data_IF_734295904166
#
_entry.id   IF_734295904166
#
_cell.length_a   1.000
_cell.length_b   1.000
_cell.length_c   1.000
_cell.angle_alpha   90.00
_cell.angle_beta   90.00
_cell.angle_gamma   90.00
#
_symmetry.space_group_name_H-M   'P 1'
#
loop_
_entity.id
_entity.type
_entity.pdbx_description
1 polymer ?
#
# COMPACT_ATOMS: atom_id res chain seq x y z
N UNK A 1 -13.02 16.44 77.81
CA UNK A 1 -13.97 16.31 77.95
C UNK A 1 -15.07 16.90 77.12
N UNK A 2 -15.87 15.56 76.39
CA UNK A 2 -16.93 15.09 75.70
C UNK A 2 -16.18 14.56 74.49
N UNK A 3 -16.82 13.81 73.62
CA UNK A 3 -16.51 12.71 73.19
C UNK A 3 -17.29 13.14 71.51
N UNK A 4 -17.03 11.73 70.45
CA UNK A 4 -17.49 11.50 69.31
C UNK A 4 -17.56 12.63 68.28
N UNK A 5 -17.59 12.29 66.68
CA UNK A 5 -17.82 11.12 66.42
C UNK A 5 -17.22 11.04 64.81
N UNK A 6 -16.83 9.96 64.14
CA UNK A 6 -16.51 9.18 63.11
C UNK A 6 -17.57 9.34 62.33
N UNK A 7 -17.34 9.81 60.45
CA UNK A 7 -18.49 9.40 59.94
C UNK A 7 -17.92 9.59 58.35
N UNK A 8 -17.40 8.59 57.92
CA UNK A 8 -16.86 8.45 56.35
C UNK A 8 -18.20 8.88 55.05
N UNK A 9 -17.96 9.94 54.47
CA UNK A 9 -18.91 10.43 53.21
C UNK A 9 -18.35 9.15 52.72
N UNK A 10 -19.70 8.35 52.14
CA UNK A 10 -19.26 7.73 50.38
C UNK A 10 -19.84 8.58 49.81
N UNK A 11 -19.43 8.58 48.30
CA UNK A 11 -19.38 9.24 47.11
C UNK A 11 -20.43 8.20 46.51
N UNK A 12 -21.90 9.05 46.91
CA UNK A 12 -22.85 8.18 45.80
C UNK A 12 -22.24 8.72 44.45
N UNK A 13 -21.98 8.12 43.14
CA UNK A 13 -21.91 8.21 42.40
C UNK A 13 -23.71 8.29 41.28
N UNK A 14 -23.98 9.57 40.82
CA UNK A 14 -25.43 10.05 40.01
C UNK A 14 -24.82 9.73 38.96
N UNK A 15 -25.78 8.88 38.28
CA UNK A 15 -25.60 8.61 37.07
C UNK A 15 -25.18 10.03 36.02
N UNK A 16 -24.25 10.41 35.28
CA UNK A 16 -24.48 11.43 34.05
C UNK A 16 -25.19 10.83 33.06
N UNK A 17 -26.48 11.72 32.97
CA UNK A 17 -27.50 11.47 32.00
C UNK A 17 -27.15 12.02 31.12
N UNK A 18 -27.34 10.65 29.79
CA UNK A 18 -26.92 10.86 28.29
C UNK A 18 -28.52 11.53 27.35
N UNK A 19 -28.46 12.64 28.39
CA UNK A 19 -29.72 13.69 27.42
C UNK A 19 -28.81 14.11 26.43
N UNK A 20 -28.19 13.90 25.44
CA UNK A 20 -27.60 14.67 24.23
C UNK A 20 -27.63 13.91 23.07
N UNK A 21 -28.29 12.63 23.09
CA UNK A 21 -28.85 12.21 21.85
C UNK A 21 -30.41 12.48 21.47
N UNK A 22 -31.06 12.93 22.43
CA UNK A 22 -32.51 12.98 22.29
C UNK A 22 -33.24 14.66 21.20
N UNK A 23 -31.86 15.23 21.02
CA UNK A 23 -32.28 16.71 20.60
C UNK A 23 -32.00 16.91 19.14
N UNK A 24 -31.51 15.94 18.34
CA UNK A 24 -31.40 16.00 16.74
C UNK A 24 -33.09 16.18 15.89
N UNK A 25 -33.06 17.23 15.28
CA UNK A 25 -34.21 16.99 14.42
C UNK A 25 -34.61 16.08 13.68
N UNK A 26 -35.78 15.36 13.60
CA UNK A 26 -36.45 14.16 12.83
C UNK A 26 -35.61 13.90 11.63
N UNK A 27 -35.42 14.84 10.80
CA UNK A 27 -35.00 14.73 9.15
C UNK A 27 -33.58 14.72 9.42
N UNK A 28 -32.88 14.99 10.61
CA UNK A 28 -31.24 14.61 10.68
C UNK A 28 -30.93 13.06 10.35
N UNK A 29 -31.97 12.18 11.90
CA UNK A 29 -31.67 10.91 12.14
C UNK A 29 -32.15 10.15 10.80
N UNK A 30 -32.96 10.62 10.32
CA UNK A 30 -33.48 10.08 9.12
C UNK A 30 -32.66 9.74 7.88
N UNK A 31 -31.88 10.61 7.91
CA UNK A 31 -30.88 10.79 6.45
C UNK A 31 -29.77 9.85 7.20
N UNK A 32 -29.05 10.20 8.40
CA UNK A 32 -28.13 9.48 8.98
C UNK A 32 -28.53 7.66 9.30
N UNK A 33 -30.12 7.19 9.32
CA UNK A 33 -29.71 6.09 8.94
C UNK A 33 -30.08 6.14 7.40
N UNK A 34 -30.66 6.27 6.71
CA UNK A 34 -30.28 5.98 5.21
C UNK A 34 -29.05 6.35 4.85
N UNK A 35 -28.11 6.74 5.17
CA UNK A 35 -26.86 6.79 4.91
C UNK A 35 -26.15 5.54 5.37
N UNK A 36 -26.16 4.93 6.72
CA UNK A 36 -25.54 3.85 7.44
C UNK A 36 -26.45 2.57 6.61
N UNK A 37 -27.61 2.74 6.62
CA UNK A 37 -28.00 1.40 5.40
C UNK A 37 -27.34 1.27 4.23
N UNK A 38 -27.52 2.56 3.34
CA UNK A 38 -26.41 2.66 2.26
C UNK A 38 -25.04 1.90 2.32
N UNK A 39 -24.34 2.54 3.40
CA UNK A 39 -23.05 1.98 3.86
C UNK A 39 -23.26 0.50 3.96
N UNK A 40 -23.98 -0.03 5.05
CA UNK A 40 -23.80 -1.41 4.80
C UNK A 40 -24.16 -2.33 3.70
N UNK A 41 -24.99 -1.60 3.29
CA UNK A 41 -25.48 -2.29 1.34
C UNK A 41 -24.22 -2.58 0.66
N UNK A 42 -23.44 -1.22 1.04
CA UNK A 42 -21.91 -1.48 -0.24
C UNK A 42 -20.83 -2.23 0.46
N UNK A 43 -21.07 -2.31 1.62
CA UNK A 43 -20.14 -3.40 2.37
C UNK A 43 -20.33 -4.34 2.23
N UNK A 44 -21.94 -4.73 2.31
CA UNK A 44 -22.18 -6.25 1.70
C UNK A 44 -21.86 -6.67 0.34
N UNK A 45 -22.08 -5.79 -0.54
CA UNK A 45 -21.74 -5.97 -2.01
C UNK A 45 -20.46 -5.93 -2.27
N UNK A 46 -19.42 -5.71 -1.13
CA UNK A 46 -18.07 -5.30 -1.83
C UNK A 46 -17.35 -6.55 -0.62
N UNK A 47 -17.86 -7.29 -0.43
CA UNK A 47 -17.37 -8.63 1.07
C UNK A 47 -17.71 -9.80 -0.34
N UNK A 48 -18.94 -9.53 -0.96
CA UNK A 48 -19.53 -10.57 -1.95
C UNK A 48 -18.89 -10.90 -2.98
N UNK A 49 -17.99 -9.56 -3.69
CA UNK A 49 -17.14 -9.45 -4.69
C UNK A 49 -15.74 -9.92 -4.52
N UNK A 50 -15.34 -9.53 -3.14
CA UNK A 50 -14.06 -10.05 -2.74
C UNK A 50 -14.24 -11.08 -2.33
N UNK A 51 -15.32 -11.58 -1.87
CA UNK A 51 -15.20 -13.63 -1.63
C UNK A 51 -15.26 -14.24 -3.39
N UNK A 52 -16.09 -13.71 -4.01
CA UNK A 52 -15.82 -13.88 -5.60
C UNK A 52 -14.58 -14.32 -6.44
N UNK A 53 -13.92 -12.76 -5.88
CA UNK A 53 -12.62 -12.99 -6.07
C UNK A 53 -11.13 -13.99 -5.91
N UNK A 54 -11.56 -13.69 -4.71
CA UNK A 54 -10.59 -14.81 -3.57
C UNK A 54 -11.05 -16.45 -4.27
N UNK A 55 -12.27 -16.96 -4.21
CA UNK A 55 -12.41 -18.21 -4.69
C UNK A 55 -12.14 -18.26 -6.29
N UNK A 56 -12.09 -17.73 -6.96
CA UNK A 56 -11.65 -17.56 -8.77
C UNK A 56 -9.59 -17.11 -8.09
N UNK A 57 -8.87 -17.08 -7.43
CA UNK A 57 -7.56 -16.62 -6.94
C UNK A 57 -6.73 -17.95 -7.21
N UNK A 58 -5.95 -18.03 -8.29
CA UNK A 58 -5.04 -18.79 -8.90
C UNK A 58 -4.23 -19.36 -7.62
N UNK A 59 -4.29 -20.50 -7.35
CA UNK A 59 -3.17 -21.10 -6.03
C UNK A 59 -1.74 -21.69 -6.83
N UNK A 60 -0.77 -21.10 -5.78
CA UNK A 60 0.53 -21.52 -6.63
C UNK A 60 1.25 -22.82 -5.64
N UNK A 61 0.86 -24.04 -5.91
CA UNK A 61 1.05 -25.15 -4.84
C UNK A 61 2.96 -25.14 -4.53
N UNK A 62 3.65 -24.82 -5.44
CA UNK A 62 4.89 -24.99 -5.04
C UNK A 62 5.21 -23.79 -4.07
N UNK A 63 4.64 -23.11 -4.19
CA UNK A 63 5.17 -21.55 -3.47
C UNK A 63 4.32 -21.09 -1.61
N UNK A 64 5.34 -21.05 -1.01
CA UNK A 64 4.66 -20.88 0.60
C UNK A 64 5.26 -19.00 1.54
N UNK A 65 5.24 -18.93 1.84
CA UNK A 65 5.34 -18.07 2.57
C UNK A 65 6.36 -18.25 3.20
N UNK A 66 6.63 -19.35 3.83
CA UNK A 66 7.84 -19.87 4.52
C UNK A 66 9.30 -19.93 3.50
N UNK A 67 9.15 -20.35 2.61
CA UNK A 67 9.89 -20.14 1.07
C UNK A 67 10.43 -19.05 0.58
N UNK A 68 9.28 -17.97 0.29
CA UNK A 68 9.41 -16.55 0.18
C UNK A 68 10.12 -15.91 1.21
N UNK A 69 10.32 -15.80 2.33
CA UNK A 69 11.03 -15.29 3.45
C UNK A 69 12.03 -16.12 3.71
N UNK A 70 13.06 -17.25 2.86
CA UNK A 70 14.04 -17.33 2.88
C UNK A 70 15.00 -17.17 1.86
N UNK A 71 14.52 -17.13 0.83
CA UNK A 71 14.77 -16.44 -0.45
C UNK A 71 15.13 -15.17 0.11
N UNK A 72 14.90 -14.16 0.53
CA UNK A 72 15.37 -12.65 0.64
C UNK A 72 16.23 -12.73 1.90
N UNK A 73 16.22 -13.81 2.60
CA UNK A 73 17.75 -13.93 3.52
C UNK A 73 19.29 -14.44 2.48
N UNK A 74 18.67 -15.20 1.69
CA UNK A 74 20.39 -15.65 0.56
C UNK A 74 20.69 -14.61 -0.58
N UNK A 75 19.74 -14.02 -0.96
CA UNK A 75 19.50 -12.76 -2.17
C UNK A 75 20.63 -11.73 -1.56
N UNK A 76 21.96 -11.83 -1.21
CA UNK A 76 23.21 -11.00 -1.32
C UNK A 76 23.75 -11.25 -2.14
N UNK A 77 23.53 -11.92 -2.87
CA UNK A 77 24.68 -11.98 -4.28
C UNK A 77 24.17 -12.57 -5.29
N UNK A 78 22.76 -12.16 -5.45
CA UNK A 78 21.83 -13.03 -7.11
C UNK A 78 22.55 -12.36 -7.88
N UNK A 79 23.11 -12.32 -8.98
CA UNK A 79 23.72 -12.12 -9.97
C UNK A 79 22.59 -11.89 -11.33
N UNK A 80 22.06 -10.96 -12.22
CA UNK A 80 21.89 -10.51 -13.27
C UNK A 80 21.26 -11.85 -14.13
N UNK A 81 22.61 -12.43 -14.55
CA UNK A 81 22.45 -13.62 -15.66
C UNK A 81 22.00 -14.98 -15.46
N UNK A 82 21.40 -14.96 -13.88
CA UNK A 82 20.86 -16.32 -13.65
C UNK A 82 19.40 -16.57 -13.95
N UNK A 83 18.70 -15.43 -14.07
CA UNK A 83 17.01 -14.79 -13.93
C UNK A 83 16.56 -14.57 -14.91
N UNK A 84 17.21 -14.59 -16.17
CA UNK A 84 16.77 -14.62 -17.48
C UNK A 84 16.58 -16.17 -17.62
N UNK A 85 17.48 -16.83 -17.24
CA UNK A 85 17.10 -18.15 -17.51
C UNK A 85 15.79 -18.43 -16.50
N UNK A 86 15.43 -18.39 -16.03
CA UNK A 86 14.26 -18.55 -15.12
C UNK A 86 13.04 -18.31 -15.91
N UNK A 87 12.52 -19.08 -16.77
CA UNK A 87 11.35 -19.05 -17.61
C UNK A 87 10.07 -18.55 -16.73
N UNK A 88 9.83 -17.19 -16.75
CA UNK A 88 8.31 -16.65 -16.16
C UNK A 88 7.41 -17.46 -17.26
N UNK A 89 6.34 -17.72 -15.99
CA UNK A 89 4.81 -17.47 -17.49
C UNK A 89 4.29 -16.18 -17.10
N UNK A 90 3.87 -15.87 -18.62
CA UNK A 90 3.41 -14.49 -18.52
C UNK A 90 1.52 -14.89 -18.46
N UNK A 91 1.16 -13.49 -17.85
CA UNK A 91 -0.38 -13.81 -18.04
C UNK A 91 -1.42 -13.84 -18.60
N UNK A 92 -2.45 -14.06 -18.59
CA UNK A 92 -3.28 -14.39 -20.15
C UNK A 92 -3.94 -13.18 -20.81
N UNK A 93 -4.38 -13.09 -21.60
CA UNK A 93 -5.03 -11.76 -22.42
C UNK A 93 -6.31 -11.72 -21.55
N UNK A 94 -6.46 -12.59 -20.99
CA UNK A 94 -7.98 -12.43 -20.43
C UNK A 94 -8.09 -11.90 -18.92
N UNK A 95 -6.77 -12.66 -17.87
CA UNK A 95 -6.43 -12.10 -17.37
C UNK A 95 -5.47 -10.67 -16.86
N UNK A 96 -5.15 -10.49 -18.14
CA UNK A 96 -4.93 -9.00 -18.53
C UNK A 96 -6.33 -7.80 -18.22
N UNK A 97 -7.33 -8.46 -18.73
CA UNK A 97 -8.28 -7.71 -19.23
C UNK A 97 -9.15 -7.49 -18.26
N UNK A 98 -9.26 -8.55 -17.29
CA UNK A 98 -10.47 -8.74 -16.34
C UNK A 98 -9.71 -8.71 -14.53
N UNK A 99 -8.53 -8.57 -15.02
CA UNK A 99 -7.92 -8.75 -13.50
C UNK A 99 -7.44 -9.91 -12.87
N UNK A 100 -6.33 -10.52 -12.07
CA UNK A 100 -6.49 -11.30 -11.96
C UNK A 100 -5.76 -11.70 -10.26
N UNK A 101 -5.99 -12.68 -9.14
CA UNK A 101 -4.77 -12.74 -8.14
C UNK A 101 -4.54 -13.95 -8.47
N UNK A 102 -3.17 -14.06 -7.67
CA UNK A 102 -2.24 -15.23 -7.28
C UNK A 102 -2.45 -15.27 -5.61
N UNK A 103 -2.53 -16.77 -5.36
CA UNK A 103 -2.48 -16.79 -3.83
C UNK A 103 -0.86 -18.07 -3.61
N UNK A 104 -0.98 -18.45 -2.55
CA UNK A 104 0.41 -19.24 -2.33
C UNK A 104 -0.68 -20.80 -2.31
N UNK A 105 -0.04 -22.02 -1.56
CA UNK A 105 -0.50 -22.87 -1.39
C UNK A 105 -1.92 -22.96 -0.36
N UNK A 106 -1.81 -21.80 0.77
CA UNK A 106 -2.82 -22.02 1.55
C UNK A 106 -3.85 -20.90 0.63
N UNK A 107 -3.73 -20.37 -0.08
CA UNK A 107 -4.72 -19.35 -0.74
C UNK A 107 -4.34 -17.77 -0.27
N UNK A 108 -3.28 -17.46 0.84
CA UNK A 108 -3.08 -16.51 1.27
C UNK A 108 -2.64 -15.55 -0.30
N UNK A 109 -2.75 -14.14 -0.34
CA UNK A 109 -2.19 -13.23 -1.24
C UNK A 109 -1.31 -12.88 -0.97
N UNK A 110 -0.63 -13.28 -2.56
CA UNK A 110 0.76 -12.50 -3.41
C UNK A 110 0.73 -11.45 -4.38
N UNK A 111 0.02 -11.70 -5.40
CA UNK A 111 -0.36 -10.41 -6.29
C UNK A 111 -1.44 -10.93 -6.60
N UNK A 112 -2.62 -8.88 -6.49
CA UNK A 112 -3.40 -8.99 -7.42
C UNK A 112 -3.34 -8.09 -8.24
N UNK A 113 -3.36 -8.22 -9.69
CA UNK A 113 -3.38 -7.52 -10.92
C UNK A 113 -5.20 -6.82 -11.07
N UNK A 114 -4.97 -5.53 -10.90
CA UNK A 114 -6.30 -5.24 -11.08
C UNK A 114 -6.83 -5.58 -12.79
N UNK A 115 -7.84 -5.12 -12.95
CA UNK A 115 -8.52 -5.04 -14.41
C UNK A 115 -7.99 -3.72 -15.25
N UNK A 116 -7.85 -3.52 -16.40
CA UNK A 116 -7.65 -2.58 -17.04
C UNK A 116 -8.39 -1.11 -16.29
N UNK A 117 -9.57 -1.46 -16.32
CA UNK A 117 -11.00 0.24 -16.29
C UNK A 117 -10.89 0.13 -14.67
N UNK A 118 -10.23 -0.54 -13.74
CA UNK A 118 -10.38 -0.64 -12.48
C UNK A 118 -9.18 0.57 -11.90
N UNK A 119 -9.76 1.23 -11.15
CA UNK A 119 -8.89 2.74 -10.84
C UNK A 119 -8.26 3.41 -12.01
N UNK A 120 -8.50 3.33 -13.40
CA UNK A 120 -8.64 4.28 -13.99
C UNK A 120 -8.84 5.75 -14.02
N UNK A 121 -9.93 6.26 -13.54
CA UNK A 121 -10.54 7.34 -12.88
C UNK A 121 -9.62 8.09 -11.80
N UNK A 122 -8.99 7.23 -11.13
CA UNK A 122 -7.78 7.71 -10.21
C UNK A 122 -6.57 8.32 -11.37
N UNK A 123 -6.15 7.09 -12.01
CA UNK A 123 -4.71 6.92 -12.69
C UNK A 123 -4.60 7.93 -13.99
N UNK A 124 -5.84 8.19 -14.56
CA UNK A 124 -5.94 9.30 -15.60
C UNK A 124 -5.06 10.36 -16.03
N UNK A 125 -4.30 11.41 -14.64
CA UNK A 125 -4.28 12.47 -14.81
C UNK A 125 -2.57 11.82 -13.74
N UNK A 126 -2.25 11.13 -13.43
CA UNK A 126 -1.33 10.73 -13.18
C UNK A 126 -0.02 11.13 -13.23
N UNK A 127 0.30 9.93 -14.45
CA UNK A 127 1.15 10.76 -15.59
C UNK A 127 2.09 12.16 -15.48
N UNK A 128 1.00 13.27 -15.96
CA UNK A 128 1.43 14.67 -15.76
C UNK A 128 0.97 15.31 -14.45
N UNK A 129 0.51 14.43 -13.35
CA UNK A 129 0.59 14.85 -12.42
C UNK A 129 2.51 14.80 -11.96
N UNK A 130 2.77 14.00 -11.70
CA UNK A 130 4.46 13.84 -11.77
C UNK A 130 5.20 14.34 -12.20
N UNK A 131 4.97 14.28 -13.42
CA UNK A 131 5.75 15.12 -14.80
C UNK A 131 5.65 16.72 -13.88
N UNK A 132 5.01 17.38 -13.76
CA UNK A 132 4.90 18.71 -12.59
C UNK A 132 5.74 18.38 -11.61
N UNK A 133 5.14 17.91 -10.71
CA UNK A 133 5.91 17.47 -9.59
C UNK A 133 7.20 17.83 -10.24
N UNK A 134 8.09 17.00 -10.62
CA UNK A 134 9.59 16.71 -11.04
C UNK A 134 10.08 18.09 -11.88
N UNK A 135 9.73 18.48 -12.86
CA UNK A 135 9.94 19.74 -12.97
C UNK A 135 10.08 20.77 -12.02
N UNK A 136 9.06 21.05 -10.97
CA UNK A 136 9.03 21.63 -9.98
C UNK A 136 10.58 21.47 -8.89
N UNK A 137 11.27 20.54 -9.25
CA UNK A 137 12.79 20.39 -8.87
C UNK A 137 13.61 20.63 -9.20
N UNK A 138 14.36 22.02 -8.35
CA UNK A 138 15.67 22.88 -9.06
C UNK A 138 16.42 21.98 -8.40
N UNK A 139 17.08 20.37 -9.13
CA UNK A 139 18.24 20.04 -9.18
C UNK A 139 18.60 19.42 -9.67
N UNK A 140 20.20 19.38 -9.90
CA UNK A 140 21.22 19.06 -10.75
C UNK A 140 22.13 18.47 -9.87
N UNK A 141 22.20 16.72 -10.36
CA UNK A 141 21.82 16.26 -11.24
C UNK A 141 20.11 15.58 -10.96
N UNK A 142 19.59 15.30 -12.18
CA UNK A 142 18.00 14.90 -12.02
C UNK A 142 17.40 13.84 -11.31
N UNK A 143 17.45 13.98 -9.72
CA UNK A 143 16.86 12.67 -8.70
C UNK A 143 15.77 11.84 -9.76
N UNK A 144 15.91 10.62 -10.01
CA UNK A 144 14.90 9.58 -10.51
C UNK A 144 14.22 9.23 -9.38
N UNK A 145 14.54 9.10 -8.08
CA UNK A 145 13.55 8.40 -7.18
C UNK A 145 13.30 9.30 -5.97
N UNK A 146 12.15 9.41 -5.36
CA UNK A 146 11.37 10.32 -4.73
C UNK A 146 10.72 9.12 -3.37
N UNK A 147 11.14 9.42 -2.05
CA UNK A 147 10.70 8.26 -1.41
C UNK A 147 10.00 9.91 -0.08
N UNK A 148 8.65 9.56 0.74
CA UNK A 148 7.72 10.19 1.39
C UNK A 148 7.21 9.75 2.01
N UNK A 149 7.11 10.44 3.25
CA UNK A 149 6.52 9.63 4.81
C UNK A 149 7.20 9.57 5.89
N UNK A 150 7.01 8.70 6.95
CA UNK A 150 8.00 8.66 8.07
C UNK A 150 9.07 7.64 8.07
N UNK A 151 9.88 7.46 8.30
CA UNK A 151 11.02 6.83 8.70
C UNK A 151 11.38 6.78 10.34
N UNK A 152 12.31 5.98 10.65
CA UNK A 152 12.87 5.72 12.05
C UNK A 152 13.99 5.87 12.63
N UNK A 153 14.30 6.92 12.57
CA UNK A 153 16.22 7.61 13.09
C UNK A 153 16.59 6.96 13.88
N UNK A 154 17.30 5.43 13.50
CA UNK A 154 17.84 4.58 15.09
C UNK A 154 18.73 5.60 16.04
N UNK A 155 19.56 6.45 15.77
CA UNK A 155 20.43 7.65 16.34
C UNK A 155 19.51 8.59 17.35
N UNK A 156 18.61 9.55 16.49
CA UNK A 156 18.01 9.68 17.48
C UNK A 156 16.83 9.16 18.08
N UNK A 157 16.87 7.99 17.84
CA UNK A 157 15.23 7.02 18.36
C UNK A 157 13.80 7.87 18.63
N UNK A 158 13.91 8.40 17.26
CA UNK A 158 12.15 8.56 16.84
C UNK A 158 11.84 9.02 15.45
N UNK A 159 10.80 8.74 15.51
CA UNK A 159 9.96 8.76 13.75
C UNK A 159 10.29 10.16 13.03
N UNK A 160 10.88 10.52 11.97
CA UNK A 160 11.02 11.34 11.63
C UNK A 160 10.33 11.11 10.04
N UNK A 161 10.56 12.83 9.49
CA UNK A 161 9.69 12.61 8.14
C UNK A 161 11.04 12.08 7.36
N UNK A 162 10.49 11.56 5.93
CA UNK A 162 11.47 11.21 4.80
C UNK A 162 12.47 13.02 4.60
N UNK A 163 13.23 12.90 3.65
CA UNK A 163 14.50 14.31 3.73
C UNK A 163 13.51 14.62 2.62
N UNK A 164 12.59 14.00 1.39
CA UNK A 164 11.83 14.12 0.15
C UNK A 164 10.55 14.92 0.53
N UNK A 165 9.83 14.37 1.83
CA UNK A 165 8.85 15.12 2.55
C UNK A 165 9.13 16.45 2.99
N UNK A 166 10.17 16.51 3.09
CA UNK A 166 10.60 17.74 3.95
C UNK A 166 11.32 18.77 2.70
N UNK A 167 11.87 18.90 1.61
CA UNK A 167 12.71 19.29 1.11
C UNK A 167 11.93 19.44 -0.53
N UNK A 168 10.81 18.45 -1.10
CA UNK A 168 10.44 18.53 -2.11
C UNK A 168 9.78 19.48 -2.46
N UNK A 169 9.79 20.50 -3.38
CA UNK A 169 9.09 21.77 -4.03
C UNK A 169 7.47 20.98 -4.64
N UNK A 170 6.71 21.72 -4.50
CA UNK A 170 5.22 21.16 -4.77
C UNK A 170 5.03 19.92 -4.21
N UNK A 171 5.53 19.63 -3.26
CA UNK A 171 4.74 18.62 -2.06
C UNK A 171 3.63 18.06 -2.05
N UNK A 172 3.30 18.98 -1.82
CA UNK A 172 1.62 19.66 -0.81
C UNK A 172 0.87 19.72 -1.97
N UNK A 173 0.65 20.04 -3.29
CA UNK A 173 -0.05 20.09 -4.80
C UNK A 173 0.01 18.31 -5.23
N UNK A 174 1.32 17.69 -5.01
CA UNK A 174 1.32 16.37 -5.55
C UNK A 174 0.39 15.27 -4.56
N UNK A 175 0.63 15.84 -3.07
CA UNK A 175 -0.15 14.96 -1.65
C UNK A 175 -1.72 15.00 -2.40
N UNK A 176 -2.20 16.50 -2.57
CA UNK A 176 -3.88 17.05 -3.10
C UNK A 176 -4.52 16.24 -3.84
N UNK A 177 -3.61 16.43 -5.16
CA UNK A 177 -3.87 15.77 -6.59
C UNK A 177 -3.97 14.09 -6.67
N UNK A 178 -3.46 13.53 -5.80
CA UNK A 178 -2.86 12.10 -5.30
C UNK A 178 -4.06 11.49 -4.78
N UNK A 179 -4.38 12.05 -3.38
CA UNK A 179 -5.17 11.51 -2.64
C UNK A 179 -6.51 10.83 -2.51
N UNK A 180 -7.06 11.15 -3.73
CA UNK A 180 -7.76 10.25 -4.18
C UNK A 180 -7.50 8.94 -4.45
N UNK A 181 -6.79 8.72 -5.30
CA UNK A 181 -5.98 7.42 -5.79
C UNK A 181 -5.16 6.85 -4.56
N UNK A 182 -4.89 7.58 -3.44
CA UNK A 182 -4.09 6.97 -2.02
C UNK A 182 -5.61 6.33 -1.46
N UNK A 183 -6.61 6.90 -1.18
CA UNK A 183 -7.76 6.57 -0.34
C UNK A 183 -8.02 5.19 -1.66
N UNK A 184 -8.27 5.21 -2.91
CA UNK A 184 -8.79 4.35 -3.26
C UNK A 184 -7.80 2.72 -3.26
N UNK A 185 -6.08 3.45 -3.05
CA UNK A 185 -5.66 2.01 -2.28
C UNK A 185 -5.25 1.49 -1.68
N UNK A 186 -5.98 2.15 -0.71
CA UNK A 186 -6.23 1.94 1.14
C UNK A 186 -7.39 1.35 0.94
N UNK A 187 -8.43 1.28 0.17
CA UNK A 187 -10.03 0.64 -0.05
C UNK A 187 -9.66 -0.82 -0.37
N UNK A 188 -8.37 -1.16 -1.16
CA UNK A 188 -7.97 -2.08 -1.99
C UNK A 188 -7.50 -3.29 -0.62
N UNK A 189 -6.52 -2.49 -0.17
CA UNK A 189 -6.29 -3.57 1.23
C UNK A 189 -7.21 -3.48 2.28
N UNK A 190 -8.11 -2.76 2.61
CA UNK A 190 -9.50 -2.80 3.55
C UNK A 190 -10.33 -3.86 2.91
N UNK A 191 -10.66 -4.05 2.00
CA UNK A 191 -10.90 -5.04 1.07
C UNK A 191 -10.46 -6.52 1.18
N UNK A 192 -9.24 -6.80 1.00
CA UNK A 192 -8.26 -8.24 0.48
C UNK A 192 -8.12 -8.61 1.94
N UNK A 193 -6.88 -7.58 2.20
CA UNK A 193 -6.33 -7.50 3.58
C UNK A 193 -6.52 -7.00 4.82
N UNK A 194 -8.07 -6.94 5.42
CA UNK A 194 -7.82 -5.96 6.29
C UNK A 194 -7.27 -5.89 7.67
N UNK A 195 -6.77 -7.15 8.09
CA UNK A 195 -6.01 -7.06 8.93
C UNK A 195 -4.49 -5.92 8.90
N UNK A 196 -4.10 -6.74 8.09
CA UNK A 196 -2.91 -5.45 7.47
C UNK A 196 -3.51 -4.01 7.23
N UNK A 197 -4.37 -3.74 6.46
CA UNK A 197 -4.92 -2.53 6.57
C UNK A 197 -5.08 -1.51 8.46
N UNK A 198 -5.80 -2.68 9.00
CA UNK A 198 -5.78 -2.06 10.26
C UNK A 198 -4.76 -1.32 11.07
N UNK A 199 -3.37 -3.09 10.80
CA UNK A 199 -2.07 -2.57 11.80
C UNK A 199 -1.41 -1.79 10.90
N UNK A 200 -1.72 -1.08 9.65
CA UNK A 200 -1.09 0.23 9.21
C UNK A 200 -1.81 1.26 9.51
N UNK A 201 -3.37 1.52 10.31
CA UNK A 201 -3.85 2.30 10.48
C UNK A 201 -3.44 2.67 12.10
N UNK A 202 -2.87 2.03 12.70
CA UNK A 202 -2.20 1.91 14.25
C UNK A 202 -1.08 2.64 14.07
N UNK A 203 0.12 2.41 13.05
CA UNK A 203 1.38 2.74 12.78
C UNK A 203 1.44 4.29 13.02
N UNK A 204 2.02 4.49 14.57
CA UNK A 204 2.59 5.93 14.65
C UNK A 204 3.14 6.50 13.92
N UNK A 205 3.02 7.55 13.41
CA UNK A 205 4.16 8.30 12.41
C UNK A 205 4.99 9.43 12.89
N UNK A 206 5.93 10.25 11.88
CA UNK A 206 6.35 11.49 12.17
C UNK A 206 5.37 12.25 12.57
N UNK A 207 5.82 13.37 13.87
CA UNK A 207 4.94 14.29 13.91
C UNK A 207 4.60 15.22 13.04
N UNK A 208 3.16 15.57 13.03
CA UNK A 208 2.41 16.31 11.57
C UNK A 208 2.89 15.95 10.19
N UNK A 209 2.69 14.24 10.19
CA UNK A 209 3.07 13.42 9.02
C UNK A 209 1.46 13.21 8.42
N UNK A 210 0.76 13.33 7.24
CA UNK A 210 -0.26 13.45 6.90
C UNK A 210 -0.03 11.63 6.35
N UNK A 211 -1.05 10.54 6.62
CA UNK A 211 -1.16 9.77 5.65
C UNK A 211 -1.49 9.82 4.26
N UNK A 212 -0.73 8.52 3.59
CA UNK A 212 -1.37 8.81 2.20
C UNK A 212 -2.35 7.37 2.23
N UNK A 213 -3.64 7.21 2.65
CA UNK A 213 -4.94 6.46 2.72
C UNK A 213 -4.35 5.38 3.88
N UNK A 214 -4.29 4.61 3.98
CA UNK A 214 -3.94 3.84 5.25
C UNK A 214 -1.96 3.42 5.25
N UNK A 215 -1.31 4.08 4.44
CA UNK A 215 0.29 4.01 3.58
C UNK A 215 0.69 5.15 4.99
N UNK A 216 1.73 4.91 5.67
CA UNK A 216 2.47 5.45 6.13
C UNK A 216 3.92 6.31 5.10
N UNK A 217 4.12 5.38 4.13
CA UNK A 217 5.14 6.01 2.93
C UNK A 217 4.30 5.81 1.57
N UNK A 218 4.83 6.79 0.62
CA UNK A 218 4.82 6.46 -0.79
C UNK A 218 6.48 6.96 -1.43
N UNK A 219 6.55 5.87 -2.61
CA UNK A 219 7.61 6.32 -3.44
C UNK A 219 7.13 6.80 -4.76
N UNK A 220 7.94 7.69 -5.96
CA UNK A 220 8.22 7.97 -7.38
C UNK A 220 9.00 7.77 -7.69
N UNK A 221 9.25 6.70 -8.44
CA UNK A 221 10.32 6.29 -9.57
C UNK A 221 10.55 6.46 -11.06
N UNK A 222 10.78 7.59 -11.86
CA UNK A 222 11.03 7.51 -12.80
C UNK A 222 11.78 6.58 -13.62
N UNK A 223 11.50 5.59 -14.46
CA UNK A 223 12.19 4.77 -15.36
C UNK A 223 12.50 5.18 -16.78
N UNK A 224 13.72 5.42 -17.57
CA UNK A 224 13.47 5.57 -18.73
C UNK A 224 14.90 4.80 -19.22
N UNK A 225 14.37 4.18 -20.55
CA UNK A 225 15.84 3.54 -21.34
C UNK A 225 15.53 4.03 -22.70
N UNK A 226 16.53 4.02 -22.76
CA UNK A 226 16.84 3.97 -24.23
C UNK A 226 16.93 3.05 -25.52
N UNK A 227 16.90 1.00 -24.68
CA UNK A 227 17.40 0.04 -25.07
C UNK A 227 16.71 -0.52 -24.51
N UNK A 228 16.71 -2.04 -25.32
CA UNK A 228 15.96 -3.01 -24.34
C UNK A 228 16.57 -3.47 -23.45
N UNK A 229 15.98 -3.35 -22.03
CA UNK A 229 17.09 -3.73 -20.68
C UNK A 229 16.03 -4.08 -19.38
N UNK A 230 16.49 -5.14 -18.58
CA UNK A 230 16.43 -5.64 -17.36
C UNK A 230 16.49 -4.69 -16.14
N UNK A 231 15.50 -4.17 -15.89
CA UNK A 231 15.63 -3.12 -14.86
C UNK A 231 15.52 -3.59 -13.21
N UNK A 232 16.15 -4.21 -12.37
CA UNK A 232 16.29 -4.23 -11.16
C UNK A 232 15.84 -2.97 -10.12
N UNK A 233 14.47 -3.72 -9.59
CA UNK A 233 13.34 -3.09 -8.30
C UNK A 233 13.30 -3.62 -7.14
N UNK A 234 14.70 -3.13 -6.45
CA UNK A 234 14.63 -3.27 -4.76
C UNK A 234 14.18 -2.22 -4.09
N UNK A 235 12.94 -2.59 -3.05
CA UNK A 235 13.36 -1.53 -1.70
C UNK A 235 13.49 -2.45 -0.59
N UNK A 236 15.11 -3.06 -0.21
CA UNK A 236 15.27 -3.78 0.89
C UNK A 236 14.29 -3.35 2.06
N UNK A 237 14.00 -2.60 2.40
CA UNK A 237 13.62 -1.67 3.51
C UNK A 237 11.73 -2.13 3.73
N UNK A 238 11.36 -2.19 2.77
CA UNK A 238 10.11 -2.46 2.80
C UNK A 238 9.62 -4.09 2.83
N UNK A 239 10.23 -4.91 4.47
CA UNK A 239 10.17 -6.20 4.86
C UNK A 239 8.66 -6.98 4.93
N UNK A 240 7.24 -6.49 5.39
CA UNK A 240 6.24 -6.92 5.73
C UNK A 240 4.70 -6.41 5.15
N UNK A 241 3.67 -7.53 4.80
CA UNK A 241 2.95 -6.78 4.36
C UNK A 241 2.97 -6.49 2.67
N UNK A 242 2.51 -5.53 2.81
CA UNK A 242 1.45 -5.90 1.15
C UNK A 242 2.28 -3.99 0.81
N UNK A 243 2.67 -4.04 -0.67
CA UNK A 243 2.89 -3.05 -1.20
C UNK A 243 1.81 -2.75 -2.49
N UNK A 244 1.08 -1.39 -2.84
CA UNK A 244 0.24 -1.34 -3.85
C UNK A 244 1.57 0.04 -4.48
N UNK A 245 1.64 -1.11 -5.91
CA UNK A 245 2.54 -0.36 -7.45
C UNK A 245 1.35 0.10 -8.49
N UNK A 246 1.55 1.33 -8.13
CA UNK A 246 1.09 1.69 -9.60
C UNK A 246 1.87 2.03 -11.12
N UNK A 247 1.86 2.14 -11.79
CA UNK A 247 2.57 2.11 -13.28
C UNK A 247 1.65 2.92 -14.29
N UNK A 248 2.49 4.18 -14.20
CA UNK A 248 2.19 5.29 -15.79
C UNK A 248 3.02 5.97 -16.76
N UNK A 249 2.52 5.85 -17.87
CA UNK A 249 2.93 6.31 -18.48
C UNK A 249 3.34 5.61 -20.20
N UNK A 250 4.49 5.67 -21.10
CA UNK A 250 4.64 4.66 -22.37
C UNK A 250 5.30 3.18 -21.82
N UNK A 251 4.06 2.33 -22.12
CA UNK A 251 4.50 1.11 -21.73
C UNK A 251 3.63 -0.22 -22.78
N UNK A 252 4.81 0.45 -23.66
CA UNK A 252 4.77 -0.63 -24.71
C UNK A 252 5.79 -1.63 -24.73
N UNK A 253 5.11 -3.11 -24.39
CA UNK A 253 5.64 -4.42 -24.58
C UNK A 253 6.22 -4.23 -23.22
N UNK A 254 6.19 -3.53 -22.21
CA UNK A 254 6.81 -3.77 -20.70
C UNK A 254 6.61 -5.01 -19.80
N UNK A 255 6.77 -5.58 -19.31
CA UNK A 255 6.38 -6.73 -18.67
C UNK A 255 7.45 -6.66 -16.86
N UNK A 256 6.48 -6.47 -15.89
CA UNK A 256 6.96 -6.87 -14.54
C UNK A 256 7.13 -8.21 -14.21
N UNK A 257 8.80 -8.54 -14.20
CA UNK A 257 9.14 -9.95 -13.83
C UNK A 257 8.48 -10.07 -12.39
N UNK A 258 8.84 -11.45 -11.83
CA UNK A 258 8.48 -11.34 -10.34
C UNK A 258 8.97 -13.05 -10.11
N UNK A 259 10.46 -12.65 -10.04
CA UNK A 259 11.08 -14.29 -10.24
C UNK A 259 10.38 -14.88 -9.00
N UNK A 260 10.39 -14.56 -7.96
CA UNK A 260 10.32 -15.10 -6.57
C UNK A 260 8.47 -16.60 -6.67
N UNK A 261 8.19 -16.48 -7.64
CA UNK A 261 6.79 -16.69 -8.18
C UNK A 261 6.64 -17.38 -10.06
N UNK A 262 7.64 -17.04 -10.64
CA UNK A 262 8.24 -17.47 -11.80
C UNK A 262 6.95 -16.46 -12.69
N UNK A 263 6.68 -15.45 -12.51
CA UNK A 263 5.04 -15.07 -12.96
C UNK A 263 5.93 -13.73 -13.71
N UNK A 264 5.42 -12.90 -14.57
CA UNK A 264 5.21 -11.85 -15.87
C UNK A 264 4.42 -11.26 -15.84
N UNK A 265 4.02 -10.20 -15.17
CA UNK A 265 2.87 -9.53 -15.51
C UNK A 265 3.10 -8.21 -16.68
N UNK A 266 2.32 -8.04 -17.93
CA UNK A 266 2.32 -7.24 -18.78
C UNK A 266 1.76 -6.35 -17.98
N UNK A 267 2.53 -4.93 -18.54
CA UNK A 267 1.84 -3.69 -17.74
C UNK A 267 1.00 -2.94 -19.10
N UNK A 268 0.16 -1.90 -18.62
CA UNK A 268 -0.47 -1.02 -19.36
C UNK A 268 -0.57 0.07 -19.06
N UNK A 269 -0.57 1.33 -19.32
CA UNK A 269 -0.53 2.26 -18.78
C UNK A 269 -2.10 2.73 -17.56
N UNK A 270 -1.70 3.31 -16.51
CA UNK A 270 -2.38 3.31 -15.31
C UNK A 270 -2.91 1.91 -14.18
N UNK A 271 -2.05 0.84 -14.68
CA UNK A 271 -2.22 -0.23 -14.26
C UNK A 271 -1.69 -0.30 -12.45
N UNK A 272 -1.88 -0.90 -11.95
CA UNK A 272 -2.76 -1.14 -10.03
C UNK A 272 -2.05 -2.88 -9.95
N UNK A 273 -1.09 -2.62 -9.03
CA UNK A 273 -1.04 -4.16 -8.82
C UNK A 273 -0.72 -4.12 -7.11
N UNK A 274 -1.74 -4.82 -6.35
CA UNK A 274 -0.81 -5.41 -4.76
C UNK A 274 -0.39 -6.65 -4.46
N UNK A 275 0.85 -6.19 -4.13
CA UNK A 275 1.98 -7.18 -3.85
C UNK A 275 2.35 -7.52 -2.95
N UNK A 276 2.60 -8.67 -2.14
CA UNK A 276 3.09 -9.28 -1.31
C UNK A 276 4.44 -8.69 -0.69
N UNK A 277 4.99 -8.11 0.29
CA UNK A 277 6.35 -7.52 0.84
C UNK A 277 7.55 -8.05 0.36
N UNK A 278 7.39 -9.81 0.27
CA UNK A 278 8.36 -10.78 -0.04
C UNK A 278 8.60 -11.04 -1.50
N UNK A 279 7.59 -10.53 -2.18
CA UNK A 279 7.60 -10.34 -4.34
C UNK A 279 8.55 -9.63 -4.15
N UNK A 280 8.83 -8.29 -3.50
CA UNK A 280 9.24 -7.12 -4.05
C UNK A 280 10.80 -7.22 -4.63
N UNK A 281 11.36 -8.03 -4.66
CA UNK A 281 12.66 -8.52 -6.07
C UNK A 281 11.66 -8.70 -7.19
N UNK A 282 12.51 -7.76 -8.09
CA UNK A 282 11.11 -7.78 -9.11
C UNK A 282 11.79 -7.05 -10.14
N UNK A 283 11.80 -7.37 -11.61
CA UNK A 283 12.66 -6.50 -12.79
C UNK A 283 11.23 -6.13 -13.70
N UNK A 284 11.52 -4.80 -14.09
CA UNK A 284 11.25 -4.39 -15.39
C UNK A 284 12.08 -5.27 -16.78
N UNK A 285 11.27 -5.54 -17.69
CA UNK A 285 11.97 -6.28 -19.29
C UNK A 285 11.19 -5.29 -20.19
N UNK A 286 11.57 -4.77 -20.38
CA UNK A 286 11.60 -3.34 -21.63
C UNK A 286 11.62 -4.00 -23.35
N UNK A 287 10.89 -4.04 -24.03
CA UNK A 287 11.39 -4.18 -25.45
C UNK A 287 11.25 -3.68 -26.50
N UNK A 288 11.14 -1.72 -25.86
CA UNK A 288 11.27 -0.70 -26.50
C UNK A 288 11.88 0.33 -25.43
N UNK A 289 12.28 1.31 -26.22
CA UNK A 289 12.94 2.62 -25.72
C UNK A 289 11.62 3.20 -25.11
N UNK A 290 11.34 3.71 -23.62
CA UNK A 290 10.53 4.47 -23.61
C UNK A 290 10.65 5.20 -21.69
N UNK A 291 9.56 5.90 -21.56
CA UNK A 291 10.15 6.51 -19.77
C UNK A 291 8.33 6.39 -19.44
N UNK A 292 8.23 5.93 -18.08
CA UNK A 292 7.40 5.91 -17.12
C UNK A 292 7.69 5.93 -15.78
N UNK A 293 6.69 5.82 -15.07
CA UNK A 293 6.61 6.39 -13.47
C UNK A 293 6.27 5.10 -12.66
N UNK A 294 6.61 4.74 -11.64
CA UNK A 294 6.49 3.96 -10.81
C UNK A 294 5.94 4.65 -9.63
N UNK A 295 5.21 4.41 -8.87
CA UNK A 295 4.39 4.66 -7.53
C UNK A 295 4.06 3.70 -6.83
N UNK A 296 5.06 3.70 -5.40
CA UNK A 296 4.85 2.69 -4.32
C UNK A 296 4.21 2.79 -3.19
N UNK A 297 3.04 2.51 -3.08
CA UNK A 297 2.66 2.53 -1.59
C UNK A 297 2.69 1.41 -0.98
N UNK A 298 3.26 2.06 0.58
CA UNK A 298 3.99 0.60 1.70
C UNK A 298 4.20 1.37 2.86
N UNK A 299 5.07 0.30 3.48
CA UNK A 299 5.11 1.25 5.31
C UNK A 299 7.10 0.45 5.15
N UNK A 300 7.63 1.48 5.45
CA UNK A 300 9.36 0.82 6.05
C UNK A 300 9.21 -0.43 7.36
N UNK A 301 10.10 -1.19 6.84
CA UNK A 301 10.08 -2.29 8.64
C UNK A 301 10.64 -1.51 9.11
N UNK A 302 11.54 -0.40 9.12
CA UNK A 302 11.76 0.40 10.41
C UNK A 302 10.93 1.30 11.22
N UNK A 303 9.57 1.38 11.09
CA UNK A 303 8.86 1.60 11.72
C UNK A 303 8.28 0.94 13.07
N UNK A 304 8.62 0.03 12.80
CA UNK A 304 8.27 -1.10 13.64
C UNK A 304 9.75 -1.19 15.06
N UNK A 305 10.72 -0.56 14.61
CA UNK A 305 11.73 -0.52 15.81
C UNK A 305 11.44 0.84 16.69
N UNK A 306 10.28 1.89 16.49
CA UNK A 306 9.83 2.71 17.29
C UNK A 306 9.10 1.77 18.33
N UNK A 307 10.07 2.53 19.81
CA UNK A 307 8.82 1.59 20.90
C UNK A 307 7.38 2.05 21.19
N UNK A 308 6.41 3.22 19.87
CA UNK A 308 5.35 3.56 20.12
C UNK A 308 4.85 2.27 19.01
N UNK A 309 5.56 2.07 18.23
CA UNK A 309 5.20 1.08 17.31
C UNK A 309 5.19 -0.64 17.72
N UNK A 310 6.35 -1.27 18.28
CA UNK A 310 6.66 -2.69 18.63
C UNK A 310 5.04 -3.28 18.82
N UNK A 311 4.12 -3.07 19.60
CA UNK A 311 3.27 -3.60 19.85
C UNK A 311 1.98 -4.05 19.05
N UNK A 312 2.37 -3.24 17.73
CA UNK A 312 1.47 -3.49 16.38
C UNK A 312 1.82 -4.41 15.89
N UNK A 313 1.67 -5.78 16.28
CA UNK A 313 1.70 -6.85 15.42
C UNK A 313 1.63 -7.06 14.00
N UNK A 314 1.82 -7.77 13.05
CA UNK A 314 1.22 -8.18 12.02
C UNK A 314 1.19 -9.52 12.64
N UNK A 315 -0.57 -9.74 12.24
CA UNK A 315 -0.85 -11.21 12.84
C UNK A 315 -0.43 -11.95 11.32
N UNK A 316 0.51 -12.66 11.73
CA UNK A 316 1.36 -14.06 10.41
C UNK A 316 -0.08 -14.76 9.97
N UNK A 317 -1.06 -14.34 9.21
CA UNK A 317 -1.88 -14.91 8.57
C UNK A 317 -1.40 -16.62 8.18
N UNK A 318 -1.60 -17.43 9.12
CA UNK A 318 -1.36 -19.38 9.27
C UNK A 318 -1.77 -19.47 7.69
#
# INVERSE_FOLDING_TARGET
MSEGNAQEKKIENEPVNNEQEQNEPPKKRRKEARAEKLKAQKLEKTREIVEKQRKKRIKLEDVSLKSLSKSMKDDSNSSELKIEETGCSSQTKEQEQLGYQMGDKRGNLLLYALDETAGSSFTKELFGTIQQFLSAQKQEPKQTYYLFGTDYDKRGKSLIKSADTVRSLAYSELIQKCSPLFRFASGLLSAHTPKYHESLLKLELAPQQARFGAFPNFSIRQIEAENKVSIPVSDSSVKYGFTVIIVVGDLQDVELKIPAIKHSVRLHDGIILVLRSSLLHQWYSLNKPGTFYEMRLFAFSSLWESTQNHSIEFQKEE
#
